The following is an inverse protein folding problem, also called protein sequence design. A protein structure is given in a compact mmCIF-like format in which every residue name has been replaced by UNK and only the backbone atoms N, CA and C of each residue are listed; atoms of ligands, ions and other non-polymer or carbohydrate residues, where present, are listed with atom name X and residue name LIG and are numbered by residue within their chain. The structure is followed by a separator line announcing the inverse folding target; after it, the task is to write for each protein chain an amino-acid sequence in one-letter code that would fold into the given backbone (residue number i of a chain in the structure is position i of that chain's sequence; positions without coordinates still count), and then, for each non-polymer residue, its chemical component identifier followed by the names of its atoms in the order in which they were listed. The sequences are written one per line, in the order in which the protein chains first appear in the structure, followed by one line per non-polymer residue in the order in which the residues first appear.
data_IF_794563510526
#
_entry.id   IF_794563510526
#
_cell.length_a   1.000
_cell.length_b   1.000
_cell.length_c   1.000
_cell.angle_alpha   90.00
_cell.angle_beta   90.00
_cell.angle_gamma   90.00
#
_symmetry.space_group_name_H-M   'P 1'
#
loop_
_entity.id
_entity.type
_entity.pdbx_description
1 polymer ?
#
# COMPACT_ATOMS: atom_id res chain seq x y z
N UNK A 1 3.13 18.01 -1.20
CA UNK A 1 2.47 17.30 -2.73
C UNK A 1 2.13 15.82 -2.14
N UNK A 2 3.24 14.79 -2.02
CA UNK A 2 2.24 13.52 -1.51
C UNK A 2 1.91 13.07 -0.42
N UNK A 3 2.12 13.59 0.34
CA UNK A 3 1.46 13.37 1.48
C UNK A 3 -0.10 14.08 1.33
N UNK A 4 -0.38 15.03 0.38
CA UNK A 4 -1.59 15.60 0.78
C UNK A 4 -2.69 14.54 -0.31
N UNK A 5 -1.55 13.74 -1.38
CA UNK A 5 -2.01 13.14 -2.13
C UNK A 5 -2.79 11.61 -1.40
N UNK A 6 -2.03 11.15 -0.42
CA UNK A 6 -2.04 9.99 0.26
C UNK A 6 -3.27 10.48 1.13
N UNK A 7 -3.96 11.61 2.19
CA UNK A 7 -4.37 12.40 2.68
C UNK A 7 -5.72 12.12 1.58
N UNK A 8 -5.69 12.40 0.46
CA UNK A 8 -7.19 12.58 -0.69
C UNK A 8 -7.36 11.13 -0.47
N UNK A 9 -6.11 10.15 -0.87
CA UNK A 9 -6.52 9.16 -1.62
C UNK A 9 -7.18 7.85 -0.61
N UNK A 10 -6.75 8.51 1.20
CA UNK A 10 -7.09 8.17 2.08
C UNK A 10 -8.94 8.04 2.11
N UNK A 11 -9.28 9.31 1.78
CA UNK A 11 -10.39 10.22 1.84
C UNK A 11 -11.14 9.29 1.19
N UNK A 12 -10.92 9.21 -0.06
CA UNK A 12 -11.46 8.40 -1.43
C UNK A 12 -11.65 6.91 -0.60
N UNK A 13 -10.85 6.25 -0.92
CA UNK A 13 -10.79 4.75 -0.20
C UNK A 13 -11.93 4.97 1.22
N UNK A 14 -11.98 5.36 2.36
CA UNK A 14 -13.06 5.99 3.38
C UNK A 14 -14.74 5.84 2.78
N UNK A 15 -14.64 6.63 1.64
CA UNK A 15 -16.21 6.60 0.90
C UNK A 15 -16.83 5.86 -0.21
N UNK A 16 -15.46 4.90 -0.31
CA UNK A 16 -16.22 3.55 -1.57
C UNK A 16 -16.46 2.47 -0.59
N UNK A 17 -15.89 2.68 0.68
CA UNK A 17 -16.16 1.43 1.41
C UNK A 17 -17.37 1.31 1.56
N UNK A 18 -17.97 -0.19 1.25
CA UNK A 18 -19.37 -0.20 2.23
C UNK A 18 -18.83 -0.24 3.67
N UNK A 19 -20.27 -0.37 4.47
CA UNK A 19 -20.69 -0.43 5.71
C UNK A 19 -19.66 -1.68 6.63
N UNK A 20 -19.84 -2.77 5.48
CA UNK A 20 -19.04 -4.20 5.77
C UNK A 20 -17.35 -3.66 5.64
N UNK A 21 -16.62 -3.31 4.51
CA UNK A 21 -15.26 -3.29 4.56
C UNK A 21 -14.84 -2.29 5.21
N UNK A 22 -15.58 -0.84 5.63
CA UNK A 22 -15.60 -0.32 6.56
C UNK A 22 -14.72 -0.58 8.13
N UNK A 23 -15.89 -1.14 8.21
CA UNK A 23 -15.99 -1.97 9.56
C UNK A 23 -14.89 -3.13 9.61
N UNK A 24 -15.00 -4.08 8.82
CA UNK A 24 -13.37 -5.10 8.62
C UNK A 24 -12.49 -4.11 8.74
N UNK A 25 -11.99 -2.76 8.13
CA UNK A 25 -10.73 -2.31 7.85
C UNK A 25 -10.66 -1.54 9.80
N UNK A 26 -11.82 -1.00 10.35
CA UNK A 26 -12.01 -0.39 11.23
C UNK A 26 -11.69 -1.49 12.66
N UNK A 27 -12.35 -2.91 12.47
CA UNK A 27 -11.93 -4.24 13.25
C UNK A 27 -10.58 -4.44 13.02
N UNK A 28 -10.11 -4.51 11.98
CA UNK A 28 -8.20 -4.94 11.77
C UNK A 28 -7.43 -3.87 12.67
N UNK A 29 -7.57 -2.51 12.13
CA UNK A 29 -6.96 -1.56 12.63
C UNK A 29 -7.77 -1.63 14.22
N UNK A 30 -9.23 -1.80 14.99
CA UNK A 30 -9.11 -2.41 16.23
C UNK A 30 -8.77 -3.10 16.56
N UNK A 31 -7.90 -4.27 15.88
CA UNK A 31 -7.27 -5.91 16.35
C UNK A 31 -6.16 -5.67 16.59
N UNK A 32 -5.36 -4.67 16.23
CA UNK A 32 -4.01 -3.70 15.87
C UNK A 32 -3.70 -2.84 16.99
N UNK A 33 -5.19 -2.12 17.70
CA UNK A 33 -5.26 -1.28 18.50
C UNK A 33 -5.78 -2.10 19.82
N UNK A 34 -5.94 -3.38 20.07
CA UNK A 34 -6.79 -4.56 21.13
C UNK A 34 -5.11 -5.37 21.16
N UNK A 35 -4.37 -5.14 20.39
CA UNK A 35 -2.79 -5.72 20.19
C UNK A 35 -1.84 -4.84 21.46
N UNK A 36 -2.21 -3.37 21.47
CA UNK A 36 -2.13 -2.21 21.90
C UNK A 36 -2.63 -2.38 23.33
N UNK A 37 -3.47 -3.34 23.56
CA UNK A 37 -4.49 -3.34 25.24
C UNK A 37 -3.55 -4.24 25.97
N UNK A 38 -2.87 -5.26 25.14
CA UNK A 38 -2.17 -6.27 26.24
C UNK A 38 -1.24 -5.59 27.60
N UNK A 39 -1.30 -7.11 28.52
CA UNK A 39 0.04 -6.67 29.72
C UNK A 39 1.06 -5.38 28.91
N UNK A 40 1.01 -4.41 30.05
CA UNK A 40 2.27 -3.41 29.40
C UNK A 40 3.72 -4.50 30.09
N UNK A 41 4.55 -4.17 29.18
CA UNK A 41 5.96 -4.35 29.55
C UNK A 41 6.51 -4.17 31.42
N UNK A 42 6.61 -5.50 31.95
CA UNK A 42 7.42 -5.22 33.34
C UNK A 42 8.53 -4.43 33.21
N UNK A 43 8.03 -3.47 34.23
CA UNK A 43 9.32 -2.00 34.44
C UNK A 43 9.18 -0.90 34.77
N UNK A 44 10.10 -0.22 34.27
CA UNK A 44 10.15 1.50 33.94
C UNK A 44 10.21 1.56 32.37
N UNK A 45 8.95 2.61 32.62
CA UNK A 45 9.10 3.42 31.01
C UNK A 45 10.43 4.27 30.59
N UNK A 46 11.47 4.67 31.56
CA UNK A 46 12.65 4.96 31.37
C UNK A 46 13.39 3.91 30.61
N UNK A 47 13.43 2.49 31.14
CA UNK A 47 13.99 1.42 30.73
C UNK A 47 13.25 1.21 29.63
N UNK A 48 12.47 1.16 29.40
CA UNK A 48 11.92 1.01 27.86
C UNK A 48 12.28 2.05 26.81
N UNK A 49 12.76 3.19 27.20
CA UNK A 49 13.20 4.33 26.36
C UNK A 49 14.67 4.16 25.83
N UNK A 50 15.27 3.83 26.85
CA UNK A 50 16.82 3.64 27.01
C UNK A 50 17.07 2.37 26.23
N UNK A 51 16.22 1.62 26.38
CA UNK A 51 15.70 0.27 25.23
C UNK A 51 15.85 0.58 24.16
N UNK A 52 14.97 1.36 23.71
CA UNK A 52 14.44 1.80 22.42
C UNK A 52 15.94 2.51 21.61
N UNK A 53 16.78 3.64 22.73
CA UNK A 53 17.55 4.23 21.84
C UNK A 53 18.68 4.02 21.98
N UNK A 54 19.00 2.52 22.57
CA UNK A 54 20.36 1.90 22.53
C UNK A 54 19.97 0.77 21.28
N UNK A 55 19.15 0.04 21.04
CA UNK A 55 18.54 -0.92 20.09
C UNK A 55 18.70 0.44 18.74
N UNK A 56 18.21 1.44 18.76
CA UNK A 56 18.15 2.64 17.66
C UNK A 56 19.82 3.13 17.23
N UNK A 57 20.40 3.41 17.99
CA UNK A 57 21.94 3.52 18.40
C UNK A 57 22.57 2.50 17.71
N UNK A 58 22.77 1.36 18.23
CA UNK A 58 23.17 0.01 17.19
C UNK A 58 22.73 -0.08 16.17
N UNK A 59 21.79 -0.30 15.63
CA UNK A 59 21.12 -0.16 14.40
C UNK A 59 21.95 0.96 13.60
N UNK A 60 22.09 2.59 13.83
CA UNK A 60 22.72 3.43 13.42
C UNK A 60 23.93 3.05 12.75
N UNK A 61 24.64 2.79 14.19
CA UNK A 61 26.32 2.50 13.83
C UNK A 61 26.78 1.18 13.13
N UNK A 62 25.91 -0.03 13.03
CA UNK A 62 25.56 -0.86 12.09
C UNK A 62 25.38 -0.54 10.80
N UNK A 63 24.30 0.34 9.99
CA UNK A 63 24.00 1.44 9.05
C UNK A 63 25.64 2.04 8.84
N UNK A 64 25.88 3.08 9.76
CA UNK A 64 27.05 3.69 9.45
C UNK A 64 28.48 2.62 8.67
N UNK A 65 28.55 1.56 9.56
CA UNK A 65 29.91 0.92 9.46
C UNK A 65 29.35 -0.01 8.46
N UNK A 66 28.11 -0.91 7.48
CA UNK A 66 27.60 -1.36 6.53
C UNK A 66 26.59 -0.83 5.46
N UNK A 67 26.18 0.24 6.09
CA UNK A 67 25.75 1.00 4.65
C UNK A 67 26.79 2.34 4.11
N UNK A 68 26.63 3.06 3.27
CA UNK A 68 26.32 2.18 2.14
C UNK A 68 27.47 2.68 0.34
N UNK A 69 27.54 1.66 0.06
CA UNK A 69 28.79 1.84 -1.38
C UNK A 69 27.49 2.46 -1.91
N UNK A 70 27.47 3.84 -2.67
CA UNK A 70 27.01 3.95 -3.91
C UNK A 70 27.43 3.93 -4.55
N UNK A 71 27.15 3.20 -5.29
CA UNK A 71 27.23 3.04 -6.88
C UNK A 71 26.25 2.58 -7.65
N UNK A 72 24.90 3.29 -8.43
CA UNK A 72 24.56 3.04 -9.60
C UNK A 72 23.27 2.20 -9.44
N UNK A 73 23.12 0.94 -8.87
CA UNK A 73 21.67 0.07 -8.39
C UNK A 73 21.01 -0.04 -7.55
N UNK A 74 19.99 0.14 -7.47
CA UNK A 74 18.65 0.50 -6.40
C UNK A 74 19.40 -0.12 -4.89
N UNK A 75 18.62 0.65 -3.90
CA UNK A 75 19.15 -0.12 -2.32
C UNK A 75 18.67 -1.17 -1.96
N UNK A 76 20.05 -2.21 -2.41
CA UNK A 76 19.63 -3.66 -1.55
C UNK A 76 19.14 -3.39 0.01
N UNK A 77 18.60 -3.92 0.33
CA UNK A 77 18.15 -3.76 2.21
C UNK A 77 19.83 -4.66 2.64
N UNK A 78 20.23 -3.75 3.81
CA UNK A 78 21.49 -4.25 4.58
C UNK A 78 20.69 -5.27 5.03
N UNK A 79 21.87 -6.00 4.72
CA UNK A 79 22.12 -8.24 5.05
C UNK A 79 22.36 -7.61 6.84
N UNK A 80 21.78 -7.45 7.46
CA UNK A 80 21.89 -7.41 9.14
C UNK A 80 22.23 -8.68 9.32
N UNK A 81 23.20 -9.67 8.43
CA UNK A 81 23.71 -11.18 8.77
C UNK A 81 25.07 -11.31 9.20
N UNK A 82 25.68 -10.02 9.39
CA UNK A 82 27.64 -10.20 9.47
C UNK A 82 27.44 -9.94 10.72
N UNK A 83 26.87 -9.89 11.47
CA UNK A 83 27.38 -9.36 12.93
C UNK A 83 27.25 -10.81 13.76
N UNK A 84 28.30 -11.58 14.02
CA UNK A 84 29.17 -12.39 15.33
C UNK A 84 28.64 -12.11 16.37
N UNK A 85 28.81 -10.62 17.07
CA UNK A 85 29.07 -10.33 18.19
C UNK A 85 27.52 -9.54 18.79
N UNK A 86 27.27 -9.66 20.20
CA UNK A 86 25.90 -8.80 20.77
C UNK A 86 25.92 -8.03 20.49
N UNK A 87 25.37 -6.85 19.46
CA UNK A 87 25.87 -5.55 19.59
C UNK A 87 24.87 -4.49 20.47
N UNK A 88 23.73 -5.02 21.40
CA UNK A 88 22.88 -4.46 22.51
C UNK A 88 22.17 -5.52 23.72
N UNK A 89 22.51 -5.37 24.75
CA UNK A 89 22.07 -5.84 25.50
C UNK A 89 19.94 -5.13 25.96
N UNK A 90 19.35 -5.92 25.80
CA UNK A 90 17.79 -5.80 26.60
C UNK A 90 17.03 -6.27 27.36
N UNK A 91 16.42 -5.62 28.64
CA UNK A 91 15.73 -6.82 29.43
C UNK A 91 14.99 -7.18 28.47
N UNK A 92 14.55 -9.11 28.65
CA UNK A 92 14.39 -10.06 27.79
C UNK A 92 13.03 -9.98 27.95
N UNK A 93 12.27 -9.17 28.61
CA UNK A 93 10.84 -9.61 28.77
C UNK A 93 10.22 -8.31 27.64
N UNK A 94 11.00 -6.99 27.20
CA UNK A 94 10.52 -6.46 26.21
C UNK A 94 10.46 -7.15 24.96
N UNK A 95 11.46 -7.78 25.10
CA UNK A 95 11.80 -8.87 23.81
C UNK A 95 10.98 -10.30 23.77
N UNK A 96 10.15 -10.37 24.40
CA UNK A 96 9.52 -11.61 24.89
C UNK A 96 9.11 -12.87 23.38
N UNK A 97 8.90 -12.01 22.58
CA UNK A 97 8.29 -12.79 21.43
C UNK A 97 10.11 -13.79 20.69
N UNK A 98 10.65 -12.94 20.62
CA UNK A 98 12.40 -13.20 20.36
C UNK A 98 13.05 -14.62 20.93
N UNK A 99 12.19 -14.38 22.80
CA UNK A 99 12.95 -15.06 23.53
C UNK A 99 11.89 -16.35 23.55
N UNK A 100 10.98 -16.21 23.02
CA UNK A 100 10.11 -17.32 23.12
C UNK A 100 10.69 -18.40 21.19
N UNK A 101 10.74 -18.11 20.98
CA UNK A 101 11.25 -18.36 19.43
C UNK A 101 12.55 -18.73 19.58
N UNK A 102 13.32 -18.58 20.94
CA UNK A 102 14.66 -19.17 20.96
C UNK A 102 15.78 -18.42 20.10
N UNK A 103 15.68 -17.27 19.85
CA UNK A 103 16.62 -16.72 18.88
C UNK A 103 17.43 -16.19 18.99
N UNK A 104 17.75 -15.52 20.53
CA UNK A 104 18.28 -14.94 21.13
C UNK A 104 18.81 -15.19 22.50
N UNK A 105 20.34 -15.30 22.67
CA UNK A 105 20.70 -15.89 24.12
C UNK A 105 20.41 -14.90 25.41
N UNK A 106 20.05 -15.41 26.20
CA UNK A 106 19.54 -14.78 27.70
C UNK A 106 21.45 -14.79 28.41
N UNK A 107 21.45 -13.79 29.11
CA UNK A 107 22.86 -13.43 30.05
C UNK A 107 21.95 -12.47 31.45
N UNK A 108 21.66 -12.67 32.79
CA UNK A 108 21.29 -11.96 34.01
C UNK A 108 19.84 -11.03 33.37
N UNK A 109 18.88 -11.52 33.20
CA UNK A 109 17.83 -10.97 32.83
C UNK A 109 17.72 -10.46 31.96
N UNK A 110 18.81 -10.11 30.94
CA UNK A 110 18.92 -9.39 29.22
C UNK A 110 19.06 -10.73 28.40
N UNK A 111 18.57 -10.05 27.31
CA UNK A 111 18.49 -10.93 26.05
C UNK A 111 19.56 -9.82 25.32
N UNK A 112 20.60 -10.76 24.75
CA UNK A 112 21.67 -10.40 23.92
C UNK A 112 21.61 -9.85 22.31
N UNK A 113 21.74 -9.17 21.70
CA UNK A 113 20.93 -8.59 19.97
C UNK A 113 21.85 -8.78 19.35
N UNK A 114 21.97 -9.24 18.66
CA UNK A 114 22.96 -9.40 17.19
C UNK A 114 22.21 -8.52 16.39
N UNK A 115 22.52 -7.95 15.31
CA UNK A 115 22.32 -7.29 14.50
C UNK A 115 20.91 -7.73 13.11
N UNK A 116 20.61 -8.98 12.95
CA UNK A 116 19.78 -9.78 12.59
C UNK A 116 18.49 -9.28 13.33
N UNK A 117 18.58 -9.29 14.91
CA UNK A 117 17.64 -9.17 15.00
C UNK A 117 16.64 -7.73 15.90
N UNK A 118 18.15 -6.65 15.65
CA UNK A 118 17.50 -5.35 15.50
C UNK A 118 16.11 -4.89 14.49
N UNK A 119 15.81 -5.37 14.02
CA UNK A 119 14.18 -4.94 13.23
C UNK A 119 13.26 -5.70 13.95
N UNK A 120 13.54 -6.97 14.22
CA UNK A 120 12.30 -7.36 15.42
C UNK A 120 12.46 -6.88 16.59
N UNK A 121 13.24 -6.75 17.36
CA UNK A 121 13.49 -5.70 18.27
C UNK A 121 12.80 -4.42 18.55
N UNK A 122 13.33 -3.59 17.30
CA UNK A 122 12.42 -2.59 17.41
C UNK A 122 10.95 -2.94 17.67
N UNK A 123 10.98 -3.71 16.60
CA UNK A 123 8.93 -3.60 16.75
C UNK A 123 8.48 -4.17 17.44
N UNK A 124 9.20 -4.94 18.59
CA UNK A 124 8.60 -5.48 20.03
C UNK A 124 8.97 -3.98 20.94
N UNK A 125 9.94 -3.20 20.81
CA UNK A 125 10.05 -1.87 21.56
C UNK A 125 8.92 -1.12 21.56
N UNK A 126 8.96 -0.91 20.11
CA UNK A 126 8.18 0.37 19.76
C UNK A 126 6.16 0.02 20.00
N UNK A 127 6.13 -1.50 19.99
CA UNK A 127 4.77 -1.83 20.57
C UNK A 127 4.57 -1.54 22.05
N UNK A 128 5.44 -1.93 22.91
CA UNK A 128 5.61 -1.64 24.12
C UNK A 128 5.54 0.09 24.60
N UNK A 129 6.17 0.65 23.76
CA UNK A 129 6.35 2.20 24.44
C UNK A 129 4.37 2.45 23.57
N UNK A 130 3.93 2.33 22.55
CA UNK A 130 2.52 2.30 22.05
C UNK A 130 1.91 1.87 23.22
N UNK A 131 1.98 0.75 23.83
CA UNK A 131 1.46 0.38 25.03
C UNK A 131 1.06 1.42 26.37
N UNK A 132 2.54 1.59 26.61
CA UNK A 132 2.70 2.50 27.20
C UNK A 132 2.01 3.58 27.23
N UNK A 133 2.52 4.17 26.18
CA UNK A 133 1.87 5.74 25.83
C UNK A 133 0.28 5.90 25.49
N UNK A 134 -0.33 5.21 25.33
CA UNK A 134 -1.62 4.83 24.97
C UNK A 134 -2.30 4.45 26.53
N UNK A 135 -2.39 4.10 27.62
CA UNK A 135 -2.08 3.77 28.79
C UNK A 135 -1.95 5.15 29.81
N UNK A 136 -0.74 5.65 29.05
CA UNK A 136 -0.63 7.05 29.97
C UNK A 136 -0.94 8.20 29.57
N UNK A 137 -1.34 8.42 28.07
CA UNK A 137 -2.34 8.85 27.62
C UNK A 137 -3.89 8.83 28.13
N UNK A 138 -4.42 9.51 28.98
CA UNK A 138 -5.84 9.63 29.81
C UNK A 138 -6.44 9.62 28.95
N UNK A 139 -7.47 8.80 28.30
CA UNK A 139 -8.19 8.90 27.46
C UNK A 139 -9.35 10.65 27.93
N UNK A 140 -8.73 11.77 28.00
CA UNK A 140 -9.61 12.25 27.65
C UNK A 140 -10.11 12.31 26.40
N UNK A 141 -11.29 11.99 26.46
CA UNK A 141 -12.23 11.42 25.37
C UNK A 141 -12.85 13.22 25.27
N UNK A 142 -12.55 14.18 24.50
CA UNK A 142 -13.17 15.21 24.13
C UNK A 142 -14.60 14.94 24.21
N UNK A 143 -15.17 15.31 24.86
CA UNK A 143 -17.03 15.47 24.86
C UNK A 143 -17.39 15.35 23.62
N UNK A 144 -16.92 16.43 22.78
CA UNK A 144 -17.48 16.54 21.14
C UNK A 144 -16.70 15.25 20.51
N UNK A 145 -15.95 14.34 20.51
CA UNK A 145 -15.57 13.28 19.90
C UNK A 145 -16.44 11.80 20.31
N UNK A 146 -17.44 11.97 21.22
CA UNK A 146 -18.14 10.69 21.74
C UNK A 146 -19.19 11.09 20.76
N UNK A 147 -19.95 12.05 20.34
CA UNK A 147 -21.25 11.79 19.07
C UNK A 147 -20.64 11.32 18.02
N UNK A 148 -19.27 11.57 17.54
CA UNK A 148 -18.76 10.95 16.29
C UNK A 148 -18.28 9.72 16.38
N UNK A 149 -17.90 9.06 17.14
CA UNK A 149 -17.84 8.08 18.17
C UNK A 149 -19.20 7.20 17.61
N UNK A 150 -20.07 6.99 18.17
CA UNK A 150 -21.32 6.68 18.30
C UNK A 150 -22.00 7.23 17.02
N UNK A 151 -21.93 7.68 16.47
CA UNK A 151 -22.16 7.91 14.81
C UNK A 151 -21.30 7.09 13.81
N UNK A 152 -19.85 6.44 14.51
CA UNK A 152 -19.78 5.84 14.09
C UNK A 152 -19.85 4.24 14.27
N UNK A 153 -19.68 4.12 15.29
CA UNK A 153 -20.03 2.37 16.31
C UNK A 153 -21.58 2.07 15.46
N UNK A 154 -22.77 2.96 15.61
CA UNK A 154 -23.95 2.20 14.79
C UNK A 154 -23.96 2.13 13.52
N UNK A 155 -23.17 2.84 12.60
CA UNK A 155 -23.35 2.30 11.29
C UNK A 155 -21.96 1.59 11.03
N UNK A 156 -21.29 0.60 12.00
CA UNK A 156 -20.33 -0.15 11.53
C UNK A 156 -21.18 -1.89 12.27
N UNK A 157 -22.02 -2.15 13.00
CA UNK A 157 -22.34 -2.86 14.08
C UNK A 157 -21.62 -4.72 13.44
N UNK A 158 -20.56 -5.14 13.76
CA UNK A 158 -19.75 -6.18 13.82
C UNK A 158 -20.65 -7.79 12.95
N UNK A 159 -19.77 -7.93 12.39
CA UNK A 159 -19.97 -8.95 11.61
C UNK A 159 -18.98 -9.86 11.03
N UNK A 160 -18.29 -10.97 10.84
CA UNK A 160 -17.48 -11.63 10.82
C UNK A 160 -17.25 -12.07 9.03
N UNK A 161 -16.03 -11.99 8.61
CA UNK A 161 -15.27 -11.93 7.37
C UNK A 161 -15.82 -13.10 6.47
N UNK A 162 -15.28 -13.33 5.19
CA UNK A 162 -15.64 -14.27 4.47
C UNK A 162 -13.83 -14.67 2.94
N UNK A 163 -13.40 -15.74 3.43
CA UNK A 163 -12.97 -16.58 2.19
C UNK A 163 -12.12 -16.07 1.51
N UNK A 164 -11.26 -16.74 0.54
CA UNK A 164 -10.07 -16.35 -0.27
C UNK A 164 -11.05 -15.95 -1.86
N UNK A 165 -11.21 -14.73 -2.47
CA UNK A 165 -11.69 -14.74 -3.49
C UNK A 165 -11.80 -15.48 -4.37
N UNK A 166 -12.79 -15.99 -5.54
CA UNK A 166 -12.81 -16.39 -6.52
C UNK A 166 -11.83 -15.73 -7.81
N UNK A 167 -11.56 -16.21 -8.59
CA UNK A 167 -10.67 -15.22 -9.83
C UNK A 167 -12.43 -14.62 -10.33
N UNK A 168 -12.39 -13.10 -10.55
CA UNK A 168 -12.68 -12.17 -11.17
C UNK A 168 -12.87 -12.09 -12.89
N UNK A 169 -13.86 -12.10 -13.15
CA UNK A 169 -14.04 -12.09 -14.52
C UNK A 169 -14.49 -10.79 -15.14
N UNK A 170 -14.29 -10.69 -15.97
CA UNK A 170 -14.62 -9.54 -17.05
C UNK A 170 -16.00 -8.30 -16.31
N UNK A 171 -16.80 -9.42 -16.76
CA UNK A 171 -18.23 -8.40 -16.31
C UNK A 171 -18.08 -8.21 -14.81
N UNK A 172 -17.89 -8.73 -13.91
CA UNK A 172 -17.85 -8.12 -12.75
C UNK A 172 -16.55 -7.49 -12.56
N UNK A 173 -15.27 -7.18 -13.07
CA UNK A 173 -14.95 -6.27 -13.03
C UNK A 173 -15.44 -4.61 -13.79
N UNK A 174 -16.13 -4.97 -15.07
CA UNK A 174 -17.11 -3.60 -15.17
C UNK A 174 -18.00 -3.46 -14.44
N UNK A 175 -18.55 -4.12 -14.11
CA UNK A 175 -19.35 -3.50 -12.17
C UNK A 175 -18.55 -3.08 -11.83
N UNK A 176 -17.64 -3.23 -11.19
CA UNK A 176 -16.69 -2.96 -10.31
C UNK A 176 -15.68 -1.98 -10.29
N UNK A 177 -15.99 -1.03 -11.90
CA UNK A 177 -15.10 -0.57 -12.24
C UNK A 177 -15.01 1.01 -11.26
N UNK A 178 -16.78 1.46 -11.14
CA UNK A 178 -16.36 2.45 -10.24
C UNK A 178 -16.09 2.67 -8.96
N UNK A 179 -15.45 1.58 -8.45
CA UNK A 179 -14.95 1.02 -7.08
C UNK A 179 -13.09 1.34 -7.70
N UNK A 180 -12.45 1.65 -8.94
CA UNK A 180 -11.44 1.04 -9.03
C UNK A 180 -10.35 3.30 -8.95
N UNK A 181 -9.08 2.31 -8.08
CA UNK A 181 -8.43 3.93 -7.92
C UNK A 181 -8.60 4.70 -9.03
N UNK A 182 -8.58 6.72 -8.95
CA UNK A 182 -8.46 7.00 -9.61
C UNK A 182 -7.58 7.34 -10.51
N UNK A 183 -6.59 6.92 -10.58
CA UNK A 183 -5.31 6.51 -11.49
C UNK A 183 -5.68 5.48 -12.07
N UNK A 184 -6.36 4.12 -12.24
CA UNK A 184 -6.34 3.74 -12.85
C UNK A 184 -8.08 3.30 -13.39
N UNK A 185 -8.89 4.38 -13.21
CA UNK A 185 -9.75 4.46 -13.82
C UNK A 185 -9.50 5.83 -15.43
N UNK A 186 -8.56 6.88 -14.63
CA UNK A 186 -8.34 7.69 -15.68
C UNK A 186 -7.72 7.09 -16.99
N UNK A 187 -6.75 5.77 -17.04
CA UNK A 187 -6.29 4.76 -18.17
C UNK A 187 -7.13 3.63 -18.37
N UNK A 188 -8.23 3.37 -17.84
CA UNK A 188 -9.52 2.88 -18.45
C UNK A 188 -10.15 4.22 -19.46
N UNK A 189 -10.33 5.35 -18.92
CA UNK A 189 -11.41 5.98 -19.98
C UNK A 189 -10.07 6.65 -21.00
N UNK A 190 -8.83 6.66 -21.11
CA UNK A 190 -8.64 6.68 -21.53
C UNK A 190 -8.09 5.96 -22.65
N UNK A 191 -7.91 4.18 -22.56
CA UNK A 191 -8.36 3.25 -23.09
C UNK A 191 -9.56 2.87 -23.89
N UNK A 192 -10.02 3.30 -23.48
CA UNK A 192 -11.53 3.39 -24.07
C UNK A 192 -11.98 4.68 -25.04
N UNK A 193 -11.24 5.83 -25.10
CA UNK A 193 -10.85 6.95 -26.01
C UNK A 193 -10.44 6.61 -27.05
N UNK A 194 -8.99 5.72 -26.49
CA UNK A 194 -8.15 5.82 -28.35
C UNK A 194 -8.03 4.93 -28.25
N UNK A 195 -8.57 3.74 -27.75
CA UNK A 195 -8.29 2.18 -28.02
C UNK A 195 -6.81 1.71 -27.92
N UNK A 196 -5.84 2.85 -27.08
CA UNK A 196 -4.30 2.59 -26.96
C UNK A 196 -3.91 3.56 -26.11
N UNK A 197 -3.02 2.52 -25.36
CA UNK A 197 -2.06 3.13 -24.06
C UNK A 197 -0.68 2.86 -24.54
N UNK A 198 0.22 3.85 -24.09
CA UNK A 198 1.58 4.09 -23.92
C UNK A 198 1.90 3.06 -23.21
N UNK A 199 3.30 2.35 -23.49
CA UNK A 199 4.07 0.90 -23.06
C UNK A 199 3.78 0.95 -21.88
N UNK A 200 4.64 2.27 -21.03
CA UNK A 200 4.30 1.68 -18.91
C UNK A 200 2.64 1.98 -18.76
N UNK A 201 1.98 2.96 -19.41
CA UNK A 201 0.35 2.71 -18.62
C UNK A 201 -0.22 0.92 -18.75
N UNK A 202 0.01 0.49 -20.27
CA UNK A 202 -0.30 -0.63 -20.86
C UNK A 202 0.63 -1.67 -19.10
N UNK A 203 1.66 -1.80 -19.05
CA UNK A 203 2.23 -2.41 -17.62
C UNK A 203 1.17 -2.01 -16.73
N UNK A 204 1.31 -0.96 -16.18
CA UNK A 204 0.34 -0.56 -14.74
C UNK A 204 -0.94 -0.97 -14.97
N UNK A 205 -1.72 -0.77 -15.60
CA UNK A 205 -2.68 -0.96 -16.17
C UNK A 205 -3.07 -2.60 -15.61
N UNK A 206 -2.19 -3.63 -16.58
CA UNK A 206 -2.41 -4.93 -16.75
C UNK A 206 -1.91 -5.69 -15.30
N UNK A 207 -1.03 -5.26 -14.99
CA UNK A 207 -0.03 -5.97 -13.56
C UNK A 207 -1.33 -5.03 -12.25
N UNK A 208 -2.29 -4.22 -12.34
CA UNK A 208 -3.00 -3.80 -11.51
C UNK A 208 -4.19 -4.76 -12.20
N UNK A 209 -4.97 -5.33 -13.21
CA UNK A 209 -6.02 -5.52 -13.68
C UNK A 209 -5.71 -7.23 -12.80
N UNK A 210 -4.54 -7.78 -12.75
CA UNK A 210 -3.93 -9.45 -12.45
C UNK A 210 -3.87 -9.20 -10.77
N UNK A 211 -3.46 -7.51 -9.69
CA UNK A 211 -3.52 -8.05 -8.69
C UNK A 211 -5.17 -7.70 -8.04
N UNK A 212 -5.92 -7.16 -8.95
CA UNK A 212 -7.58 -7.22 -8.40
C UNK A 212 -8.18 -8.94 -8.86
N UNK A 213 -6.93 -9.67 -9.18
CA UNK A 213 -7.98 -10.86 -9.44
C UNK A 213 -8.47 -11.50 -10.92
N UNK A 214 -8.43 -10.58 -11.71
CA UNK A 214 -8.46 -10.52 -12.85
C UNK A 214 -7.91 -12.20 -13.41
N UNK A 215 -8.10 -13.09 -14.11
CA UNK A 215 -7.67 -14.40 -14.60
C UNK A 215 -6.58 -13.54 -15.88
N UNK A 216 -5.91 -14.34 -15.74
CA UNK A 216 -5.06 -14.15 -17.55
C UNK A 216 -6.10 -14.55 -18.64
N UNK A 217 -6.64 -15.24 -18.89
CA UNK A 217 -7.40 -15.60 -19.87
C UNK A 217 -7.72 -14.61 -20.23
N UNK A 218 -8.84 -13.90 -19.04
CA UNK A 218 -9.93 -12.73 -18.73
C UNK A 218 -9.14 -11.60 -19.00
N UNK A 219 -8.02 -11.13 -18.48
CA UNK A 219 -7.02 -10.61 -18.78
C UNK A 219 -6.72 -9.90 -20.32
N UNK A 220 -6.67 -10.73 -21.47
CA UNK A 220 -5.86 -11.43 -22.58
C UNK A 220 -7.40 -10.82 -23.44
N UNK A 221 -8.49 -11.10 -22.99
CA UNK A 221 -9.54 -11.18 -23.83
C UNK A 221 -10.07 -9.66 -23.61
N UNK A 222 -9.42 -8.79 -22.18
CA UNK A 222 -10.07 -7.37 -22.02
C UNK A 222 -9.04 -6.46 -23.15
N UNK A 223 -7.55 -7.11 -22.56
CA UNK A 223 -7.05 -6.41 -24.13
C UNK A 223 -7.05 -6.53 -25.87
N UNK A 224 -7.45 -8.01 -25.87
CA UNK A 224 -7.88 -8.01 -27.31
C UNK A 224 -9.18 -6.98 -27.57
N UNK A 225 -10.29 -7.32 -26.84
CA UNK A 225 -11.74 -6.60 -26.79
C UNK A 225 -10.95 -5.19 -27.22
N UNK A 226 -10.32 -4.53 -26.24
CA UNK A 226 -9.33 -3.37 -26.52
C UNK A 226 -8.82 -2.77 -28.29
N UNK A 227 -7.45 -3.88 -27.92
CA UNK A 227 -6.72 -3.61 -29.25
C UNK A 227 -7.42 -3.96 -30.67
N UNK A 228 -8.30 -4.88 -30.65
CA UNK A 228 -9.10 -5.22 -32.12
C UNK A 228 -9.83 -3.56 -32.35
N UNK A 229 -9.98 -2.78 -31.95
CA UNK A 229 -10.82 -1.55 -32.13
C UNK A 229 -9.83 -0.54 -32.82
N UNK A 230 -9.95 -0.27 -33.76
CA UNK A 230 -9.69 1.27 -34.91
C UNK A 230 -8.24 2.31 -33.60
N UNK A 231 -7.67 2.41 -33.78
CA UNK A 231 -6.97 3.37 -33.33
C UNK A 231 -7.77 4.99 -33.11
N UNK A 232 -8.17 5.45 -32.28
CA UNK A 232 -8.68 6.78 -32.02
C UNK A 232 -8.21 7.85 -32.63
N UNK A 233 -8.85 9.08 -32.76
CA UNK A 233 -7.62 10.61 -33.15
C UNK A 233 -6.93 10.81 -31.79
N UNK A 234 -5.22 10.41 -32.04
CA UNK A 234 -4.29 11.04 -30.86
C UNK A 234 -3.97 9.65 -30.88
N UNK A 235 -4.36 8.98 -30.95
CA UNK A 235 -3.00 7.72 -30.62
C UNK A 235 -1.72 7.12 -30.67
N UNK A 236 -1.30 7.02 -29.54
CA UNK A 236 -0.05 7.22 -29.62
C UNK A 236 1.11 5.93 -30.27
N UNK A 237 0.40 5.00 -30.49
CA UNK A 237 0.63 3.75 -31.38
C UNK A 237 -0.35 3.39 -31.79
N UNK A 238 0.49 2.65 -33.60
CA UNK A 238 -0.39 2.04 -34.34
C UNK A 238 -0.56 0.48 -34.48
N UNK A 239 -0.27 0.33 -33.11
CA UNK A 239 -0.25 -1.58 -33.07
C UNK A 239 -1.88 -2.01 -32.95
N UNK A 240 -1.90 -3.39 -33.86
CA UNK A 240 -3.39 -3.96 -33.31
C UNK A 240 -3.04 -5.01 -33.26
N UNK A 241 -4.59 -5.29 -32.29
CA UNK A 241 -4.28 -7.13 -31.68
C UNK A 241 -3.44 -7.99 -32.61
N UNK A 242 -4.29 -8.05 -34.23
CA UNK A 242 -3.72 -8.99 -35.12
C UNK A 242 -2.56 -9.03 -35.63
N UNK A 243 -2.25 -7.57 -35.35
CA UNK A 243 -0.34 -7.92 -36.04
C UNK A 243 0.16 -8.05 -34.75
N UNK A 244 0.12 -7.57 -33.68
CA UNK A 244 1.13 -7.98 -32.75
C UNK A 244 0.34 -8.88 -31.39
N UNK A 245 -0.32 -10.20 -31.85
CA UNK A 245 -1.08 -10.50 -30.39
C UNK A 245 -0.24 -11.66 -30.14
N UNK A 246 1.19 -12.06 -30.60
CA UNK A 246 1.60 -13.18 -30.08
C UNK A 246 3.14 -12.10 -29.17
N UNK A 247 2.94 -10.87 -29.25
CA UNK A 247 3.73 -10.15 -28.47
C UNK A 247 2.80 -9.56 -27.30
N UNK A 248 1.81 -9.00 -27.26
CA UNK A 248 0.86 -8.97 -26.07
C UNK A 248 0.65 -10.15 -25.57
N UNK A 249 0.46 -11.65 -25.64
CA UNK A 249 0.28 -12.58 -25.41
C UNK A 249 1.75 -12.89 -24.06
N UNK A 250 3.01 -12.95 -24.53
CA UNK A 250 4.20 -13.12 -24.52
C UNK A 250 4.08 -11.76 -23.03
N UNK A 251 3.82 -10.99 -23.41
CA UNK A 251 3.81 -9.83 -22.53
C UNK A 251 2.80 -10.52 -21.00
N UNK A 252 1.72 -10.54 -21.36
CA UNK A 252 1.17 -10.95 -20.36
C UNK A 252 1.23 -11.85 -19.68
N UNK A 253 1.70 -12.84 -20.36
CA UNK A 253 1.94 -14.15 -19.52
C UNK A 253 3.32 -14.06 -18.66
N UNK A 254 4.19 -13.18 -19.03
CA UNK A 254 5.31 -13.11 -18.35
C UNK A 254 4.69 -12.03 -17.04
N UNK A 255 3.96 -11.29 -17.18
CA UNK A 255 3.11 -10.56 -16.14
C UNK A 255 2.44 -11.25 -15.37
N UNK A 256 2.19 -12.46 -15.26
CA UNK A 256 1.54 -13.39 -14.44
C UNK A 256 2.41 -14.40 -13.96
N UNK A 257 3.80 -14.03 -14.27
CA UNK A 257 4.95 -15.24 -13.77
C UNK A 257 5.15 -16.39 -14.31
N UNK A 258 4.65 -16.30 -15.97
CA UNK A 258 4.15 -17.97 -16.93
C UNK A 258 5.80 -17.77 -17.85
N UNK A 259 6.19 -16.71 -18.26
CA UNK A 259 7.35 -16.43 -18.90
C UNK A 259 8.52 -16.17 -17.93
N UNK A 260 9.99 -16.31 -18.79
CA UNK A 260 11.22 -15.46 -18.26
C UNK A 260 11.75 -16.19 -16.85
N UNK A 261 11.69 -14.58 -15.68
CA UNK A 261 12.37 -15.12 -14.61
C UNK A 261 10.80 -16.04 -13.77
N UNK A 262 9.89 -16.18 -14.41
CA UNK A 262 8.45 -16.92 -13.75
C UNK A 262 8.60 -15.91 -12.36
N UNK A 263 8.51 -14.46 -12.43
CA UNK A 263 8.03 -13.75 -11.38
C UNK A 263 6.77 -12.77 -11.79
N UNK A 264 5.61 -13.28 -11.00
CA UNK A 264 4.76 -12.36 -11.35
C UNK A 264 5.00 -10.57 -10.99
N UNK A 265 4.62 -10.24 -11.86
CA UNK A 265 4.84 -8.39 -12.21
C UNK A 265 3.90 -7.65 -10.80
N UNK A 266 4.37 -7.40 -9.55
CA UNK A 266 3.72 -6.55 -8.52
C UNK A 266 3.24 -5.45 -9.82
N UNK A 267 1.38 -4.82 -9.16
CA UNK A 267 1.31 -3.80 -9.52
C UNK A 267 1.95 -2.40 -8.76
N UNK A 268 1.60 -1.14 -9.22
CA UNK A 268 2.74 0.04 -9.04
C UNK A 268 1.81 0.56 -7.65
N UNK A 269 3.25 0.77 -6.94
CA UNK A 269 2.91 1.45 -5.44
C UNK A 269 2.23 2.79 -5.70
N UNK A 270 1.00 3.41 -5.23
CA UNK A 270 1.19 5.12 -5.33
C UNK A 270 2.53 5.64 -5.00
N UNK A 271 3.40 5.66 -4.19
CA UNK A 271 4.43 6.31 -4.42
C UNK A 271 5.33 5.91 -5.95
N UNK A 272 5.26 4.70 -6.61
CA UNK A 272 6.01 4.72 -7.92
C UNK A 272 5.60 5.52 -8.84
N UNK A 273 3.90 5.51 -8.71
CA UNK A 273 2.63 6.08 -9.44
C UNK A 273 2.96 7.55 -9.42
N UNK A 274 3.39 8.05 -8.38
CA UNK A 274 3.24 9.58 -7.90
C UNK A 274 4.33 9.98 -8.46
N UNK A 275 5.81 9.60 -8.31
CA UNK A 275 6.97 9.71 -9.07
C UNK A 275 7.49 9.59 -10.58
N UNK A 276 6.15 9.00 -10.96
CA UNK A 276 6.00 8.75 -12.43
C UNK A 276 5.59 10.20 -13.15
N UNK A 277 4.66 10.70 -12.20
CA UNK A 277 3.58 12.26 -12.66
C UNK A 277 4.72 12.91 -13.34
N UNK A 278 4.40 13.89 -14.45
CA UNK A 278 5.76 14.77 -14.92
C UNK A 278 6.84 13.83 -15.94
N UNK A 279 7.19 13.07 -15.54
CA UNK A 279 8.08 12.20 -16.29
C UNK A 279 8.08 12.47 -17.67
N UNK A 280 6.65 12.19 -18.62
CA UNK A 280 6.53 12.27 -19.84
C UNK A 280 5.10 13.04 -20.41
N UNK A 281 5.54 14.12 -21.43
CA UNK A 281 4.46 14.73 -22.11
C UNK A 281 3.35 13.77 -22.67
N UNK A 282 3.37 12.25 -22.95
CA UNK A 282 2.68 11.71 -23.95
C UNK A 282 2.12 10.85 -22.61
N UNK A 283 2.71 10.97 -21.28
CA UNK A 283 1.97 9.45 -19.95
C UNK A 283 1.01 10.29 -20.07
N UNK A 284 -0.51 8.99 -20.17
CA UNK A 284 -1.65 9.22 -19.69
C UNK A 284 -1.50 9.02 -18.20
N UNK A 285 -0.88 8.16 -17.67
CA UNK A 285 -0.76 7.43 -16.37
C UNK A 285 0.06 8.52 -15.37
N UNK A 286 -0.41 8.19 -14.06
CA UNK A 286 0.08 8.62 -12.71
C UNK A 286 -0.61 8.58 -12.16
N UNK A 287 -0.77 9.32 -10.79
CA UNK A 287 -1.58 9.49 -9.78
C UNK A 287 -2.52 11.09 -10.27
N UNK A 288 -3.70 11.05 -10.69
CA UNK A 288 -4.61 12.02 -10.93
C UNK A 288 -4.23 12.90 -9.76
N UNK A 289 -4.34 13.04 -8.34
CA UNK A 289 -4.08 13.64 -7.09
C UNK A 289 -3.05 14.71 -7.50
N UNK A 290 -1.72 14.27 -7.89
CA UNK A 290 -0.52 15.35 -8.18
C UNK A 290 -0.66 15.53 -10.11
N UNK A 291 -1.02 14.63 -10.79
CA UNK A 291 -0.34 15.20 -12.02
C UNK A 291 -1.73 16.09 -13.01
N UNK A 292 -2.90 16.04 -11.83
CA UNK A 292 -4.18 16.54 -12.80
C UNK A 292 -4.66 17.70 -12.17
N UNK A 293 -5.10 18.48 -13.17
CA UNK A 293 -5.54 20.37 -12.89
C UNK A 293 -6.99 19.74 -11.99
N UNK A 294 -7.41 20.72 -11.25
CA UNK A 294 -8.43 20.90 -10.41
C UNK A 294 -9.34 20.38 -11.14
N UNK A 295 -10.02 20.91 -12.16
CA UNK A 295 -11.07 20.83 -13.28
C UNK A 295 -10.95 19.45 -13.96
N UNK A 296 -9.97 18.75 -14.05
CA UNK A 296 -9.74 17.39 -15.14
C UNK A 296 -9.83 16.38 -13.89
N UNK A 297 -9.48 16.87 -12.67
CA UNK A 297 -9.77 15.72 -11.80
C UNK A 297 -11.20 15.49 -10.85
N UNK A 298 -11.72 16.74 -11.23
CA UNK A 298 -13.46 16.81 -10.75
C UNK A 298 -14.15 16.06 -11.55
N UNK A 299 -13.69 16.37 -13.18
CA UNK A 299 -14.43 15.59 -14.22
C UNK A 299 -14.15 14.12 -14.22
N UNK A 300 -12.83 13.65 -13.77
CA UNK A 300 -12.84 12.14 -13.00
C UNK A 300 -13.55 11.49 -12.53
N UNK A 301 -14.10 12.22 -10.99
CA UNK A 301 -14.32 12.03 -9.92
C UNK A 301 -15.75 11.69 -10.11
N UNK A 302 -16.25 12.74 -11.01
CA UNK A 302 -17.83 13.08 -11.46
C UNK A 302 -17.94 11.69 -12.52
N UNK A 303 -17.51 11.64 -13.43
CA UNK A 303 -17.73 11.45 -14.59
C UNK A 303 -17.42 9.53 -14.85
N UNK A 304 -16.71 9.24 -13.94
CA UNK A 304 -15.90 7.76 -13.85
C UNK A 304 -16.09 6.77 -12.50
N UNK A 305 -15.62 7.91 -11.31
CA UNK A 305 -16.29 7.60 -10.20
C UNK A 305 -17.14 7.46 -9.92
N UNK A 306 -18.38 8.26 -10.35
CA UNK A 306 -19.87 8.73 -9.77
C UNK A 306 -19.54 9.05 -8.91
N UNK A 307 -18.92 10.40 -8.49
CA UNK A 307 -18.55 11.29 -7.06
C UNK A 307 -19.98 12.19 -7.55
N UNK A 308 -20.47 12.72 -6.17
CA UNK A 308 -21.24 13.38 -5.81
C UNK A 308 -20.51 14.99 -6.44
N UNK A 309 -20.91 16.12 -7.29
CA UNK A 309 -20.33 17.31 -7.39
C UNK A 309 -19.48 17.68 -5.93
N UNK A 310 -20.40 17.90 -5.28
CA UNK A 310 -20.12 18.45 -3.94
C UNK A 310 -18.81 17.63 -3.37
N UNK A 311 -19.49 16.72 -3.49
CA UNK A 311 -18.29 15.47 -2.73
C UNK A 311 -16.44 15.29 -3.54
N UNK A 312 -16.43 15.83 -4.80
CA UNK A 312 -15.75 15.80 -5.56
C UNK A 312 -15.05 17.03 -5.40
N UNK A 313 -15.64 18.12 -5.09
CA UNK A 313 -15.24 19.32 -4.73
C UNK A 313 -14.79 19.24 -3.43
N UNK A 314 -14.97 18.79 -2.62
CA UNK A 314 -14.31 18.73 -1.13
C UNK A 314 -12.61 17.80 -1.59
N UNK A 315 -12.45 16.93 -2.47
CA UNK A 315 -11.33 16.14 -2.68
C UNK A 315 -10.62 16.65 -3.77
N UNK A 316 -11.19 17.56 -4.82
CA UNK A 316 -10.35 18.79 -5.10
C UNK A 316 -9.96 20.15 -4.07
N UNK A 317 -10.97 20.72 -3.55
CA UNK A 317 -10.47 21.68 -2.99
C UNK A 317 -8.98 21.83 -1.73
N UNK A 318 -8.77 20.52 -1.67
CA UNK A 318 -7.52 20.88 -0.93
C UNK A 318 -6.27 20.62 -1.52
N UNK A 319 -6.55 21.72 -2.73
CA UNK A 319 -4.88 21.64 -3.91
C UNK A 319 -4.66 22.84 -3.70
N UNK A 320 -4.70 23.55 -2.67
CA UNK A 320 -3.83 24.99 -2.42
C UNK A 320 -2.72 24.72 -1.19
#
# INVERSE_FOLDING_TARGET
MVEAAERRLLHYRLRLMSRAELRYTLCRTAARADRLRGPLPPGDTRSLLDSLVSVTAAADRHLAEHGVETEGTAPSRPKLETCEEPVVRVPFALVAPLVASRSVTLSDGYALLLCRHTPAALSCLQEAALRVGQRQARPAVDQRLLPLLSRLTSRLGVVEGSGPAAPLSLPALEAATPLLPPCMLALLAELRRRHRLPHQDRVALSAFLKDVGLSLEENVRFWEREYCQPAGHGATCSHSWSRCQKRYLYSLRHMYGLEGRRVAFESHSCRRLQERCGQSVSSCGGCPFVGFDAASLTSLLTSEAGLAPSEAATLTAETV
#
